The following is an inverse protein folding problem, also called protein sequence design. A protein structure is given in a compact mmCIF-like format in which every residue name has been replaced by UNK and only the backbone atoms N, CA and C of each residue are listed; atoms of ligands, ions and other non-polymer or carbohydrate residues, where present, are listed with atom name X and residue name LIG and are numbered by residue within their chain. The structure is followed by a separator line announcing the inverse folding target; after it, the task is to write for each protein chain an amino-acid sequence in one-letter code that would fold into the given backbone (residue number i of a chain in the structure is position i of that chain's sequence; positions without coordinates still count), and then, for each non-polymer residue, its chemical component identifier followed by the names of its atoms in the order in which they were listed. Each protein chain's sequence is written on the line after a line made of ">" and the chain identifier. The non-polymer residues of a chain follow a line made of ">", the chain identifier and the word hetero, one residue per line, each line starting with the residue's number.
data_IF_694270681970
#
_entry.id   IF_694270681970
#
_cell.length_a   1.000
_cell.length_b   1.000
_cell.length_c   1.000
_cell.angle_alpha   90.00
_cell.angle_beta   90.00
_cell.angle_gamma   90.00
#
_symmetry.space_group_name_H-M   'P 1'
#
loop_
_entity.id
_entity.type
_entity.pdbx_description
1 polymer ?
#
# COMPACT_ATOMS: atom_id res chain seq x y z
N UNK A 1 1.63 -31.90 15.24
CA UNK A 1 2.08 -32.57 14.64
C UNK A 1 2.68 -32.02 13.26
N UNK A 2 3.64 -32.06 12.79
CA UNK A 2 4.56 -31.74 11.95
C UNK A 2 3.99 -31.80 10.51
N UNK A 3 2.83 -31.39 9.60
CA UNK A 3 2.65 -31.63 8.57
C UNK A 3 4.40 -32.24 7.48
N UNK A 4 3.87 -32.79 7.27
CA UNK A 4 4.78 -33.68 6.10
C UNK A 4 4.73 -33.09 4.69
N UNK A 5 5.56 -32.64 4.27
CA UNK A 5 6.52 -31.11 3.26
C UNK A 5 4.90 -31.78 1.83
N UNK A 6 4.33 -32.78 1.94
CA UNK A 6 3.47 -32.91 0.88
C UNK A 6 1.97 -32.08 0.60
N UNK A 7 1.58 -31.65 1.69
CA UNK A 7 0.28 -31.31 2.30
C UNK A 7 0.15 -29.83 2.46
N UNK A 8 1.06 -28.94 2.26
CA UNK A 8 1.37 -27.39 2.33
C UNK A 8 0.55 -26.82 0.73
N UNK A 9 -0.51 -26.41 0.88
CA UNK A 9 -0.91 -25.58 -0.45
C UNK A 9 0.10 -24.61 -1.01
N UNK A 10 0.40 -24.86 -2.52
CA UNK A 10 1.03 -24.30 -2.84
C UNK A 10 0.54 -22.57 -3.47
N UNK A 11 1.37 -21.17 -3.53
CA UNK A 11 0.36 -19.94 -4.04
C UNK A 11 1.58 -19.68 -4.78
N UNK A 12 1.10 -19.46 -5.86
CA UNK A 12 1.90 -18.40 -6.49
C UNK A 12 1.90 -16.78 -6.89
N UNK A 13 2.71 -15.93 -5.79
CA UNK A 13 2.77 -14.66 -5.83
C UNK A 13 3.35 -13.86 -7.16
N UNK A 14 2.35 -13.28 -8.17
CA UNK A 14 3.08 -12.52 -9.42
C UNK A 14 2.82 -10.87 -9.03
N UNK A 15 3.94 -10.26 -8.88
CA UNK A 15 3.44 -8.92 -8.97
C UNK A 15 4.37 -8.68 -9.84
N UNK A 16 3.81 -7.03 -10.12
CA UNK A 16 4.19 -6.04 -11.48
C UNK A 16 6.04 -6.24 -11.41
N UNK A 17 6.55 -6.65 -12.42
CA UNK A 17 7.86 -6.79 -12.97
C UNK A 17 8.92 -5.65 -12.98
N UNK A 18 8.19 -3.97 -11.89
CA UNK A 18 8.95 -2.88 -11.80
C UNK A 18 10.25 -2.92 -10.87
N UNK A 19 9.59 -3.56 -9.41
CA UNK A 19 10.70 -3.53 -8.93
C UNK A 19 10.88 -4.91 -7.83
N UNK A 20 12.06 -5.09 -7.03
CA UNK A 20 12.01 -6.45 -6.64
C UNK A 20 11.90 -7.17 -5.27
N UNK A 21 11.41 -8.35 -5.30
CA UNK A 21 10.90 -8.99 -3.81
C UNK A 21 11.95 -9.89 -3.46
N UNK A 22 12.25 -9.72 -2.16
CA UNK A 22 12.14 -8.32 -1.00
C UNK A 22 12.29 -7.29 -1.64
N UNK A 23 11.55 -5.99 -1.31
CA UNK A 23 11.49 -4.72 -1.55
C UNK A 23 12.73 -4.09 -0.92
N UNK A 24 13.73 -4.43 -1.66
CA UNK A 24 15.38 -3.52 -0.76
C UNK A 24 15.12 -2.07 -1.84
N UNK A 25 14.40 -2.03 -2.94
CA UNK A 25 13.61 -0.62 -2.88
C UNK A 25 13.03 0.24 -2.85
N UNK A 26 11.97 -0.75 -2.09
CA UNK A 26 10.77 0.04 -1.44
C UNK A 26 9.77 -0.39 -2.60
N UNK A 27 8.49 0.15 -2.61
CA UNK A 27 7.28 -0.22 -3.02
C UNK A 27 6.33 -0.92 -2.05
N UNK A 28 5.04 -0.35 -2.35
CA UNK A 28 4.24 -0.77 -1.25
C UNK A 28 3.58 -2.15 -1.55
N UNK A 29 3.28 -2.30 -2.64
CA UNK A 29 3.13 -4.16 -2.79
C UNK A 29 4.64 -4.82 -2.60
N UNK A 30 5.30 -4.28 -2.83
CA UNK A 30 6.56 -5.12 -2.73
C UNK A 30 7.08 -5.39 -1.46
N UNK A 31 6.99 -4.43 -0.43
CA UNK A 31 7.32 -4.49 0.91
C UNK A 31 6.06 -5.18 1.47
N UNK A 32 4.75 -5.05 1.57
CA UNK A 32 3.33 -5.89 1.35
C UNK A 32 3.61 -7.65 1.31
N UNK A 33 4.40 -7.58 0.19
CA UNK A 33 4.69 -9.45 -0.12
C UNK A 33 6.19 -9.65 1.20
N UNK A 34 6.94 -8.70 1.02
CA UNK A 34 7.82 -9.12 1.85
C UNK A 34 7.25 -9.38 3.48
N UNK A 35 6.67 -8.20 4.20
CA UNK A 35 5.67 -9.05 5.16
C UNK A 35 5.16 -10.00 5.32
N UNK A 36 4.58 -10.82 4.08
CA UNK A 36 4.04 -12.40 3.92
C UNK A 36 5.27 -13.01 3.98
N UNK A 37 6.24 -13.37 3.01
CA UNK A 37 7.38 -14.15 2.88
C UNK A 37 8.02 -14.21 4.21
N UNK A 38 8.34 -13.39 4.96
CA UNK A 38 8.93 -13.04 6.07
C UNK A 38 8.27 -13.98 7.10
N UNK A 39 6.74 -13.60 7.07
CA UNK A 39 5.84 -14.26 7.91
C UNK A 39 5.77 -15.61 7.51
N UNK A 40 6.00 -16.18 6.71
CA UNK A 40 5.73 -17.41 5.68
C UNK A 40 6.85 -18.51 6.10
N UNK A 41 8.21 -17.40 5.90
CA UNK A 41 9.62 -18.61 6.67
C UNK A 41 9.32 -18.99 8.22
N UNK A 42 8.65 -17.85 8.96
CA UNK A 42 8.32 -18.24 10.32
C UNK A 42 7.50 -19.02 10.57
N UNK A 43 6.41 -19.06 9.98
CA UNK A 43 5.27 -20.35 10.34
C UNK A 43 5.17 -21.60 9.54
N UNK A 44 5.84 -21.44 8.15
CA UNK A 44 6.01 -22.47 6.98
C UNK A 44 4.71 -23.00 7.18
N UNK A 45 3.56 -22.55 6.98
CA UNK A 45 2.05 -23.58 6.54
C UNK A 45 1.68 -23.23 4.83
N UNK A 46 2.54 -22.06 4.16
CA UNK A 46 2.20 -22.15 2.72
C UNK A 46 3.59 -22.71 1.71
N UNK A 47 3.32 -23.05 0.70
CA UNK A 47 4.78 -23.34 -0.08
C UNK A 47 4.14 -21.66 -1.09
N UNK A 48 5.21 -20.93 -0.61
CA UNK A 48 4.65 -19.65 -1.52
C UNK A 48 5.86 -19.44 -3.00
N UNK A 49 5.55 -19.34 -3.88
CA UNK A 49 6.10 -19.22 -5.28
C UNK A 49 5.85 -17.48 -5.58
N UNK A 50 7.35 -17.04 -5.33
CA UNK A 50 7.07 -15.55 -5.64
C UNK A 50 7.86 -15.81 -7.27
N UNK A 51 7.28 -15.13 -7.72
CA UNK A 51 7.61 -13.86 -9.46
C UNK A 51 8.19 -12.72 -9.43
N UNK A 52 9.22 -12.72 -9.90
CA UNK A 52 9.87 -11.38 -9.42
C UNK A 52 11.26 -10.83 -10.13
N UNK A 53 11.56 -9.93 -10.41
CA UNK A 53 12.85 -9.45 -11.50
C UNK A 53 13.69 -9.59 -10.58
N UNK A 54 14.93 -10.07 -10.97
CA UNK A 54 16.11 -9.78 -10.41
C UNK A 54 16.77 -9.12 -9.82
N UNK A 55 17.06 -8.67 -8.66
CA UNK A 55 18.03 -7.78 -8.13
C UNK A 55 19.09 -8.79 -7.01
N UNK A 56 20.70 -8.25 -6.78
CA UNK A 56 21.48 -8.69 -6.07
C UNK A 56 21.07 -8.92 -4.82
N UNK A 57 20.46 -7.45 -3.91
CA UNK A 57 19.76 -7.48 -2.52
C UNK A 57 19.10 -7.98 -2.15
N UNK A 58 18.68 -7.94 -3.14
CA UNK A 58 17.16 -9.16 -2.88
C UNK A 58 17.36 -10.46 -3.19
N UNK A 59 18.01 -10.93 -4.05
CA UNK A 59 18.59 -11.87 -3.63
C UNK A 59 19.46 -12.61 -2.60
N UNK A 60 20.14 -12.11 -2.28
CA UNK A 60 20.53 -11.81 -0.87
C UNK A 60 20.03 -12.35 0.09
N UNK A 61 19.16 -11.41 0.47
CA UNK A 61 18.43 -10.89 1.41
C UNK A 61 17.40 -12.22 2.03
N UNK A 62 17.11 -13.08 0.40
CA UNK A 62 15.92 -14.32 0.36
C UNK A 62 16.95 -15.78 0.58
N UNK A 63 18.21 -15.28 0.71
CA UNK A 63 19.08 -16.96 0.55
C UNK A 63 19.45 -17.87 1.26
N UNK A 64 18.83 -17.67 2.32
CA UNK A 64 18.63 -18.81 3.29
C UNK A 64 17.06 -19.35 3.29
N UNK A 65 15.94 -18.78 2.42
CA UNK A 65 14.39 -19.28 2.63
C UNK A 65 14.48 -20.60 2.24
N UNK A 66 13.16 -21.05 3.15
CA UNK A 66 12.92 -22.55 2.94
C UNK A 66 12.14 -23.10 2.37
N UNK A 67 10.51 -21.88 3.18
CA UNK A 67 9.18 -22.38 2.22
C UNK A 67 8.62 -21.57 1.63
N UNK A 68 9.45 -20.50 1.36
CA UNK A 68 9.39 -19.55 0.10
C UNK A 68 10.31 -19.95 -1.44
N UNK A 69 10.06 -20.23 -2.39
CA UNK A 69 10.25 -20.18 -3.81
C UNK A 69 10.64 -18.97 -4.90
N UNK A 70 11.80 -18.58 -4.92
CA UNK A 70 12.33 -16.83 -5.26
C UNK A 70 12.41 -17.28 -6.87
N UNK A 71 11.50 -17.17 -7.87
CA UNK A 71 11.44 -17.15 -9.30
C UNK A 71 11.93 -16.06 -9.58
N UNK A 72 12.95 -15.83 -10.13
CA UNK A 72 13.90 -14.55 -9.97
C UNK A 72 14.20 -14.85 -12.42
N UNK A 73 13.20 -13.71 -12.94
CA UNK A 73 13.06 -13.66 -14.13
C UNK A 73 13.79 -12.40 -14.54
N UNK A 74 14.81 -12.23 -15.47
CA UNK A 74 14.87 -11.33 -16.08
C UNK A 74 13.95 -10.44 -16.88
N UNK A 75 13.87 -8.85 -17.13
CA UNK A 75 13.30 -8.44 -17.77
C UNK A 75 13.75 -8.06 -18.94
N UNK A 76 13.33 -8.93 -20.38
CA UNK A 76 13.65 -8.95 -21.34
C UNK A 76 13.91 -7.45 -22.20
N UNK A 77 14.99 -7.39 -22.69
CA UNK A 77 15.37 -6.39 -22.66
C UNK A 77 14.75 -5.55 -24.14
N UNK A 78 13.91 -4.31 -23.89
CA UNK A 78 13.37 -4.01 -25.27
C UNK A 78 12.41 -4.33 -26.09
N UNK A 79 11.07 -3.97 -26.69
CA UNK A 79 10.11 -4.41 -27.55
C UNK A 79 10.31 -4.60 -28.55
N UNK A 80 12.30 -4.38 -29.32
CA UNK A 80 12.23 -4.69 -30.58
C UNK A 80 12.37 -6.33 -31.08
N UNK A 81 12.51 -7.18 -30.36
CA UNK A 81 12.60 -8.41 -30.41
C UNK A 81 11.78 -9.61 -30.76
N UNK A 82 10.21 -9.05 -30.62
CA UNK A 82 8.97 -9.35 -30.59
C UNK A 82 8.22 -8.98 -31.73
N UNK A 83 8.65 -7.94 -32.44
CA UNK A 83 8.18 -7.40 -33.07
C UNK A 83 7.59 -8.25 -34.44
N UNK A 84 7.99 -9.49 -34.41
CA UNK A 84 7.12 -10.15 -35.97
C UNK A 84 5.88 -10.65 -35.19
N UNK A 85 5.91 -11.00 -34.13
CA UNK A 85 4.76 -11.55 -33.15
C UNK A 85 3.16 -10.58 -33.58
N UNK A 86 3.65 -8.95 -33.00
CA UNK A 86 2.78 -8.00 -32.89
C UNK A 86 2.89 -7.61 -34.60
N UNK A 87 3.31 -7.92 -35.16
CA UNK A 87 3.05 -7.69 -36.62
C UNK A 87 1.49 -8.51 -37.10
N UNK A 88 1.97 -9.95 -36.69
CA UNK A 88 1.22 -11.23 -37.23
C UNK A 88 -0.19 -10.94 -36.65
N UNK A 89 0.32 -10.63 -35.48
CA UNK A 89 -1.52 -9.81 -34.34
C UNK A 89 -2.06 -9.06 -34.90
N UNK A 90 -1.41 -8.10 -35.08
CA UNK A 90 -2.03 -6.59 -35.70
C UNK A 90 -2.70 -6.89 -37.50
N UNK A 91 -1.84 -8.00 -38.17
CA UNK A 91 -2.88 -8.40 -39.56
C UNK A 91 -3.62 -9.22 -39.43
N UNK A 92 -4.04 -9.69 -38.17
CA UNK A 92 -5.36 -10.68 -37.84
C UNK A 92 -5.83 -9.94 -37.29
N UNK A 93 -6.16 -8.48 -37.20
CA UNK A 93 -7.54 -7.69 -36.48
C UNK A 93 -7.27 -8.28 -34.75
N UNK A 94 -6.74 -8.77 -34.43
CA UNK A 94 -6.80 -8.95 -32.70
C UNK A 94 -5.98 -8.56 -32.32
N UNK A 95 -6.55 -7.64 -31.50
CA UNK A 95 -5.76 -6.64 -30.71
C UNK A 95 -5.06 -7.18 -29.98
N UNK A 96 -3.23 -7.41 -29.53
CA UNK A 96 -2.64 -8.31 -29.01
C UNK A 96 -3.79 -7.64 -27.22
N UNK A 97 -3.71 -8.21 -26.61
CA UNK A 97 -3.48 -8.20 -24.70
C UNK A 97 -2.08 -7.95 -24.23
N UNK A 98 -1.77 -6.75 -24.36
CA UNK A 98 -0.32 -6.54 -23.63
C UNK A 98 0.36 -7.67 -23.17
N UNK A 99 1.03 -8.74 -24.21
CA UNK A 99 1.71 -9.93 -23.82
C UNK A 99 3.18 -8.86 -23.63
N UNK A 100 3.20 -8.84 -22.06
CA UNK A 100 4.60 -8.57 -21.46
C UNK A 100 5.57 -10.38 -21.60
N UNK A 101 6.77 -9.63 -22.40
CA UNK A 101 7.19 -11.05 -22.69
C UNK A 101 7.89 -11.76 -21.23
N UNK A 102 7.42 -11.05 -20.42
CA UNK A 102 8.01 -11.67 -18.73
C UNK A 102 6.59 -12.40 -18.36
N UNK A 103 5.70 -11.93 -18.39
CA UNK A 103 4.84 -13.25 -17.91
C UNK A 103 4.86 -14.67 -18.79
N UNK A 104 5.14 -14.49 -20.17
CA UNK A 104 4.99 -15.99 -21.07
C UNK A 104 6.48 -16.32 -20.61
N UNK A 105 7.80 -15.64 -19.90
CA UNK A 105 8.86 -16.34 -19.64
C UNK A 105 8.69 -17.30 -17.85
N UNK A 106 7.47 -16.21 -17.34
CA UNK A 106 6.98 -17.02 -16.01
C UNK A 106 6.41 -18.05 -16.25
N UNK A 107 5.62 -18.23 -17.23
CA UNK A 107 4.43 -19.15 -17.75
C UNK A 107 5.24 -20.62 -17.99
N UNK A 108 6.61 -20.25 -19.03
CA UNK A 108 7.62 -21.26 -19.89
C UNK A 108 8.34 -21.64 -18.46
N UNK A 109 8.85 -21.38 -17.93
CA UNK A 109 9.57 -21.32 -16.35
C UNK A 109 8.75 -22.39 -15.26
N UNK A 110 7.31 -21.98 -14.81
CA UNK A 110 6.04 -23.13 -14.37
C UNK A 110 6.20 -24.38 -14.86
N UNK A 111 6.20 -24.09 -16.19
CA UNK A 111 6.12 -25.48 -16.94
C UNK A 111 7.15 -26.09 -17.18
N UNK A 112 8.60 -25.44 -17.01
CA UNK A 112 10.03 -26.58 -17.18
C UNK A 112 10.05 -27.41 -15.98
N UNK A 113 10.28 -26.45 -15.33
CA UNK A 113 9.79 -27.01 -13.75
C UNK A 113 9.21 -27.68 -12.99
N UNK A 114 7.85 -27.80 -13.26
CA UNK A 114 7.02 -28.94 -13.13
C UNK A 114 6.19 -28.02 -12.25
N UNK A 115 5.85 -26.95 -11.92
CA UNK A 115 5.67 -26.15 -10.48
C UNK A 115 4.04 -25.92 -11.19
N UNK A 116 3.17 -26.53 -9.96
CA UNK A 116 2.03 -26.37 -9.97
C UNK A 116 0.90 -25.95 -8.93
N UNK A 117 0.85 -24.75 -9.20
CA UNK A 117 -0.06 -23.98 -7.93
C UNK A 117 -1.47 -24.38 -7.90
N UNK A 118 -1.41 -24.42 -6.34
CA UNK A 118 -3.03 -24.36 -6.25
C UNK A 118 -3.35 -23.38 -6.57
N UNK A 119 -3.46 -22.00 -5.94
CA UNK A 119 -3.57 -20.79 -6.38
C UNK A 119 -2.79 -19.98 -7.13
N UNK A 120 -3.03 -18.98 -7.78
CA UNK A 120 -2.14 -17.50 -8.08
C UNK A 120 -2.92 -16.90 -7.92
N UNK A 121 -1.96 -15.71 -7.42
CA UNK A 121 -2.46 -14.73 -6.72
C UNK A 121 -1.76 -13.45 -7.75
N UNK A 122 -2.48 -12.25 -8.56
CA UNK A 122 -1.66 -11.50 -9.45
C UNK A 122 -1.93 -10.52 -8.43
N UNK A 123 -0.36 -9.68 -8.00
CA UNK A 123 -0.32 -8.18 -7.36
C UNK A 123 -0.19 -7.30 -7.57
N UNK A 124 -1.30 -6.45 -8.12
CA UNK A 124 -1.42 -5.57 -8.42
C UNK A 124 -1.15 -5.56 -10.40
N UNK A 125 -0.46 -4.66 -10.88
CA UNK A 125 -0.24 -4.20 -12.72
C UNK A 125 -1.70 -4.77 -13.25
N UNK A 126 -1.61 -4.59 -14.60
CA UNK A 126 -2.54 -4.79 -15.47
C UNK A 126 -2.78 -5.98 -15.40
N UNK A 127 -4.06 -6.22 -14.71
CA UNK A 127 -5.36 -7.68 -14.25
C UNK A 127 -5.22 -8.38 -16.22
N UNK A 128 -4.95 -7.94 -17.08
CA UNK A 128 -4.82 -8.66 -18.81
C UNK A 128 -4.04 -9.57 -18.31
N UNK A 129 -2.32 -9.73 -17.90
CA UNK A 129 -1.29 -10.11 -18.05
C UNK A 129 -1.28 -11.45 -17.75
N UNK A 130 -2.04 -12.10 -16.79
CA UNK A 130 -1.69 -13.13 -15.85
C UNK A 130 -2.91 -14.08 -17.24
N UNK A 131 -3.52 -13.56 -18.04
CA UNK A 131 -4.55 -14.59 -19.18
C UNK A 131 -4.09 -16.09 -19.33
N UNK A 132 -2.84 -15.93 -20.26
CA UNK A 132 -2.35 -17.12 -19.99
C UNK A 132 -1.94 -18.05 -19.30
N UNK A 133 -1.34 -17.65 -18.14
CA UNK A 133 -1.29 -18.31 -17.09
C UNK A 133 -2.50 -19.07 -16.01
N UNK A 134 -3.58 -17.81 -16.63
CA UNK A 134 -4.84 -18.41 -15.72
C UNK A 134 -6.01 -19.34 -16.81
N UNK A 135 -5.36 -19.19 -18.23
CA UNK A 135 -5.80 -20.65 -18.72
C UNK A 135 -5.07 -21.25 -18.75
N UNK A 136 -3.96 -21.99 -18.28
CA UNK A 136 -3.08 -23.00 -17.87
C UNK A 136 -3.42 -23.62 -16.90
N UNK A 137 -3.35 -22.51 -15.94
CA UNK A 137 -3.80 -23.62 -14.53
C UNK A 137 -5.56 -23.20 -13.91
N UNK A 138 -6.42 -22.61 -14.73
CA UNK A 138 -7.57 -22.55 -14.64
C UNK A 138 -7.91 -21.35 -13.84
N UNK A 139 -9.12 -20.20 -14.79
CA UNK A 139 -9.67 -19.67 -13.78
C UNK A 139 -10.29 -19.57 -12.54
N UNK A 140 -10.51 -20.36 -12.07
CA UNK A 140 -11.37 -20.16 -10.28
C UNK A 140 -10.09 -20.55 -9.68
N UNK A 141 -8.59 -20.76 -9.70
CA UNK A 141 -7.51 -20.80 -9.13
C UNK A 141 -6.89 -19.77 -9.34
N UNK A 142 -7.25 -18.25 -9.74
CA UNK A 142 -6.61 -17.39 -10.49
C UNK A 142 -7.32 -16.29 -9.57
N UNK A 143 -6.84 -15.26 -8.70
CA UNK A 143 -7.21 -13.84 -8.08
C UNK A 143 -6.63 -12.95 -8.63
N UNK A 144 -6.96 -11.98 -8.51
CA UNK A 144 -6.44 -10.35 -8.35
C UNK A 144 -6.74 -9.77 -7.35
N UNK A 145 -5.10 -9.49 -6.81
CA UNK A 145 -5.33 -8.62 -5.31
C UNK A 145 -5.25 -7.73 -5.42
N UNK A 146 -6.46 -6.73 -5.47
CA UNK A 146 -6.80 -5.15 -5.74
C UNK A 146 -6.04 -4.16 -5.00
N UNK A 147 -5.29 -3.43 -5.18
CA UNK A 147 -4.41 -2.50 -4.27
C UNK A 147 -5.08 -1.13 -4.27
N UNK A 148 -5.99 -0.94 -4.98
CA UNK A 148 -6.23 0.29 -5.69
C UNK A 148 -7.89 0.24 -5.87
N UNK A 149 -8.79 1.27 -6.58
CA UNK A 149 -9.55 1.54 -7.42
C UNK A 149 -9.31 0.85 -8.79
N UNK A 150 -9.97 -0.19 -9.11
CA UNK A 150 -10.37 -0.63 -10.36
C UNK A 150 -11.53 -1.26 -10.79
N UNK A 151 -11.54 -0.51 -12.27
CA UNK A 151 -12.93 -1.09 -12.75
C UNK A 151 -12.67 -2.49 -13.52
N UNK A 152 -13.78 -3.49 -13.03
CA UNK A 152 -13.75 -4.80 -13.46
C UNK A 152 -14.16 -4.27 -15.26
N UNK A 153 -14.08 -5.84 -16.31
CA UNK A 153 -14.36 -5.42 -17.28
C UNK A 153 -14.91 -7.22 -17.75
N UNK A 154 -15.22 -7.83 -18.65
CA UNK A 154 -15.82 -9.05 -19.20
C UNK A 154 -14.07 -9.86 -19.44
N UNK A 155 -13.48 -9.31 -20.45
CA UNK A 155 -12.11 -9.42 -20.33
C UNK A 155 -11.13 -9.95 -19.14
N UNK A 156 -11.38 -8.65 -18.18
CA UNK A 156 -10.94 -8.95 -16.78
C UNK A 156 -11.60 -10.70 -16.28
N UNK A 157 -13.00 -10.41 -16.07
CA UNK A 157 -14.01 -11.61 -15.50
C UNK A 157 -13.41 -12.69 -15.80
N UNK A 158 -12.97 -12.63 -17.15
CA UNK A 158 -12.58 -13.77 -17.85
C UNK A 158 -11.64 -14.38 -17.34
N UNK A 159 -10.71 -13.60 -16.46
CA UNK A 159 -9.25 -14.08 -16.05
C UNK A 159 -9.45 -14.73 -15.02
N UNK A 160 -9.77 -13.75 -13.66
CA UNK A 160 -9.76 -14.41 -12.53
C UNK A 160 -11.35 -15.10 -12.01
N UNK A 161 -10.96 -15.78 -11.17
CA UNK A 161 -12.26 -16.42 -10.43
C UNK A 161 -12.41 -16.11 -9.15
N UNK A 162 -12.05 -15.07 -8.60
CA UNK A 162 -12.15 -14.17 -7.52
C UNK A 162 -11.17 -13.04 -7.35
N UNK A 163 -11.70 -12.23 -6.45
CA UNK A 163 -10.46 -10.90 -6.13
C UNK A 163 -10.18 -11.07 -4.69
N UNK A 164 -9.41 -10.69 -4.22
CA UNK A 164 -9.09 -9.89 -2.88
C UNK A 164 -8.99 -8.48 -2.95
N UNK A 165 -9.87 -7.35 -2.61
CA UNK A 165 -9.70 -6.03 -2.26
C UNK A 165 -9.07 -6.06 -0.59
N UNK A 166 -8.14 -4.90 -0.86
CA UNK A 166 -7.56 -4.05 0.45
C UNK A 166 -8.59 -3.66 1.52
N UNK A 167 -9.60 -2.78 0.74
CA UNK A 167 -10.65 -2.77 1.77
C UNK A 167 -11.81 -3.21 0.87
N UNK A 168 -13.56 -2.91 2.01
CA UNK A 168 -14.42 -2.83 1.94
C UNK A 168 -14.90 -1.93 0.62
N UNK A 169 -14.68 -0.88 0.75
CA UNK A 169 -14.79 0.30 -0.41
C UNK A 169 -14.13 -0.08 -1.97
N UNK A 170 -13.23 -1.04 -1.85
CA UNK A 170 -12.62 -1.07 -3.26
C UNK A 170 -13.53 -2.26 -3.37
N UNK A 171 -13.73 -3.28 -2.68
CA UNK A 171 -14.49 -4.70 -3.28
C UNK A 171 -15.73 -4.32 -3.69
N UNK A 172 -16.24 -3.22 -2.73
CA UNK A 172 -17.82 -2.83 -3.49
C UNK A 172 -17.47 -1.90 -4.51
N UNK A 173 -16.33 -0.88 -4.78
CA UNK A 173 -16.38 -0.67 -6.22
C UNK A 173 -15.85 -1.57 -7.52
N UNK A 174 -15.42 -2.37 -7.23
CA UNK A 174 -15.09 -3.46 -8.04
C UNK A 174 -16.09 -4.07 -8.40
N UNK A 175 -17.11 -4.62 -7.74
CA UNK A 175 -18.51 -5.31 -7.66
C UNK A 175 -19.19 -4.54 -8.67
N UNK A 176 -18.95 -2.78 -8.43
CA UNK A 176 -19.91 -2.04 -9.87
C UNK A 176 -20.19 -2.57 -10.94
N UNK A 177 -18.59 -3.10 -11.55
CA UNK A 177 -18.73 -3.29 -12.91
C UNK A 177 -18.23 -4.50 -13.07
N UNK A 178 -18.19 -5.81 -12.30
CA UNK A 178 -17.90 -7.19 -12.46
C UNK A 178 -18.92 -7.27 -12.48
N UNK A 179 -19.09 -8.92 -12.99
CA UNK A 179 -19.72 -9.74 -13.10
C UNK A 179 -19.44 -11.30 -12.06
N UNK A 180 -18.69 -11.08 -11.39
CA UNK A 180 -17.98 -11.64 -10.23
C UNK A 180 -19.07 -12.34 -9.11
N UNK A 181 -19.52 -13.51 -8.88
CA UNK A 181 -20.41 -13.51 -7.86
C UNK A 181 -20.01 -12.96 -6.43
N UNK A 182 -20.46 -12.10 -5.67
CA UNK A 182 -19.77 -11.25 -4.49
C UNK A 182 -19.19 -11.68 -3.48
N UNK A 183 -19.62 -13.39 -3.61
CA UNK A 183 -18.85 -14.45 -2.17
C UNK A 183 -17.80 -14.74 -2.73
N UNK A 184 -17.39 -14.21 -4.16
CA UNK A 184 -15.65 -14.65 -5.06
C UNK A 184 -14.80 -13.11 -4.63
N UNK A 185 -15.34 -12.46 -4.00
CA UNK A 185 -14.88 -11.21 -4.03
C UNK A 185 -14.89 -10.87 -1.94
N UNK A 186 -13.32 -11.16 -2.06
CA UNK A 186 -12.59 -10.81 -0.35
C UNK A 186 -12.33 -9.72 -0.17
N UNK A 187 -12.19 -9.27 1.25
CA UNK A 187 -11.09 -8.44 1.83
C UNK A 187 -9.73 -9.16 2.35
N UNK A 188 -8.39 -8.53 2.00
CA UNK A 188 -7.70 -8.67 2.66
C UNK A 188 -6.87 -7.41 2.60
N UNK A 189 -7.12 -6.66 3.98
CA UNK A 189 -6.12 -5.74 4.43
C UNK A 189 -4.68 -5.88 4.69
N UNK A 190 -4.42 -4.56 4.31
CA UNK A 190 -2.74 -4.35 4.40
C UNK A 190 -2.21 -4.35 5.50
N UNK A 191 -0.80 -4.21 6.26
CA UNK A 191 -0.28 -4.11 7.32
C UNK A 191 0.66 -3.36 6.98
N UNK A 192 1.27 -3.13 7.98
CA UNK A 192 2.49 -1.67 8.32
C UNK A 192 3.04 -2.94 9.31
N UNK A 193 5.01 -2.36 9.34
CA UNK A 193 6.02 -2.89 10.42
C UNK A 193 5.30 -2.73 12.10
N UNK A 194 4.69 -3.08 12.77
CA UNK A 194 4.52 -2.68 13.83
C UNK A 194 5.38 -2.95 15.06
N UNK A 195 6.17 -3.32 14.60
CA UNK A 195 7.63 -3.32 15.21
C UNK A 195 8.51 -1.47 15.04
N UNK A 196 8.31 -1.80 14.39
CA UNK A 196 9.03 -0.29 13.43
C UNK A 196 8.17 0.90 14.23
N UNK A 197 6.72 0.74 13.68
CA UNK A 197 6.30 1.64 13.71
C UNK A 197 4.91 1.69 14.96
N UNK A 198 5.59 1.99 15.78
CA UNK A 198 5.43 1.83 17.33
C UNK A 198 5.23 2.88 18.19
N UNK A 199 4.67 3.08 19.63
CA UNK A 199 4.84 4.12 20.73
C UNK A 199 6.00 4.00 21.25
N UNK A 200 6.78 5.18 21.11
CA UNK A 200 7.94 5.74 21.81
C UNK A 200 8.53 6.81 22.09
N UNK A 201 9.30 7.26 22.89
CA UNK A 201 9.57 8.96 23.19
C UNK A 201 9.73 9.79 22.31
N UNK A 202 9.36 11.04 22.61
CA UNK A 202 9.82 12.46 21.29
C UNK A 202 11.02 12.32 21.07
N UNK A 203 11.32 12.54 20.08
CA UNK A 203 12.86 12.81 19.70
C UNK A 203 12.96 14.20 19.57
N UNK A 204 13.16 14.60 20.77
CA UNK A 204 13.51 15.86 21.29
C UNK A 204 15.00 16.83 20.17
N UNK A 205 15.77 16.19 20.57
CA UNK A 205 16.69 16.00 19.25
C UNK A 205 16.18 16.25 17.96
N UNK A 206 15.57 15.41 17.43
CA UNK A 206 14.90 15.61 16.27
C UNK A 206 14.47 16.97 15.72
N UNK A 207 12.79 17.31 16.81
CA UNK A 207 12.47 18.14 17.24
C UNK A 207 13.30 19.39 16.69
N UNK A 208 14.37 19.45 17.76
CA UNK A 208 15.43 20.84 17.73
C UNK A 208 16.16 21.43 16.06
N UNK A 209 16.52 20.04 15.76
CA UNK A 209 17.24 20.40 14.22
C UNK A 209 16.22 20.45 13.40
N UNK A 210 14.96 20.29 13.56
CA UNK A 210 13.95 20.76 12.26
C UNK A 210 13.48 21.90 12.81
N UNK A 211 13.73 23.02 14.00
CA UNK A 211 13.56 24.07 13.92
C UNK A 211 12.29 24.41 14.79
N UNK A 212 11.84 23.75 15.37
CA UNK A 212 10.63 23.46 15.93
C UNK A 212 11.10 23.69 18.05
N UNK A 213 10.60 24.49 18.59
CA UNK A 213 10.66 24.89 19.96
C UNK A 213 9.61 23.98 20.59
N UNK A 214 10.16 23.86 21.99
CA UNK A 214 9.03 22.53 22.74
C UNK A 214 7.62 23.38 23.17
N UNK A 215 7.36 24.35 23.22
CA UNK A 215 6.08 25.09 22.93
C UNK A 215 5.57 25.13 21.87
N UNK A 216 6.04 24.60 20.46
CA UNK A 216 5.17 24.52 19.16
C UNK A 216 4.30 23.61 19.28
N UNK A 217 3.04 23.49 18.33
CA UNK A 217 2.19 22.52 18.53
C UNK A 217 2.37 22.23 17.12
N UNK A 218 3.09 21.35 16.70
CA UNK A 218 3.67 20.66 15.04
C UNK A 218 2.87 19.52 14.63
N UNK A 219 2.08 19.63 13.21
CA UNK A 219 1.42 18.98 12.54
C UNK A 219 2.30 18.33 11.75
N UNK A 220 2.07 17.34 11.23
CA UNK A 220 2.46 16.69 10.44
C UNK A 220 1.96 16.14 9.22
N UNK A 221 2.33 16.24 7.93
CA UNK A 221 1.67 15.72 6.75
C UNK A 221 2.97 14.30 6.50
N UNK A 222 2.52 13.13 5.91
CA UNK A 222 3.47 12.43 5.30
C UNK A 222 2.28 11.97 4.37
N UNK A 223 3.51 11.98 2.87
CA UNK A 223 3.10 11.08 1.83
C UNK A 223 3.58 11.63 0.70
N UNK A 224 3.01 11.22 -0.66
CA UNK A 224 3.62 12.03 -1.66
C UNK A 224 2.79 13.34 -1.90
N UNK A 225 3.61 14.38 -2.14
CA UNK A 225 3.14 15.55 -2.70
C UNK A 225 2.70 15.84 -3.83
N UNK A 226 1.43 15.47 -3.85
CA UNK A 226 0.47 15.58 -5.15
C UNK A 226 -1.08 15.76 -4.93
N UNK A 227 -1.68 16.84 -5.27
CA UNK A 227 -2.87 17.79 -5.49
C UNK A 227 -4.14 16.89 -4.99
N UNK A 228 -4.36 15.04 -5.09
CA UNK A 228 -4.93 14.71 -4.37
C UNK A 228 -5.36 14.58 -2.65
N UNK A 229 -3.80 14.66 -2.35
CA UNK A 229 -3.49 14.57 -0.60
C UNK A 229 -3.85 15.65 0.11
N UNK A 230 -4.55 16.84 -0.74
CA UNK A 230 -4.91 17.65 0.18
C UNK A 230 -3.54 18.62 0.94
N UNK A 231 -2.44 18.88 0.49
CA UNK A 231 -1.46 19.51 1.05
C UNK A 231 -1.96 21.04 0.74
N UNK A 232 -2.63 21.36 -0.45
CA UNK A 232 -3.15 22.84 -0.56
C UNK A 232 -4.06 23.34 0.60
N UNK A 233 -4.77 22.40 0.92
CA UNK A 233 -5.88 22.61 2.03
C UNK A 233 -5.42 22.90 3.02
N UNK A 234 -4.44 22.26 3.54
CA UNK A 234 -4.08 21.73 4.80
C UNK A 234 -3.07 23.36 5.14
N UNK A 235 -2.20 23.45 4.21
CA UNK A 235 -1.57 25.05 4.05
C UNK A 235 -2.71 26.52 4.16
N UNK A 236 -3.54 26.38 3.53
CA UNK A 236 -4.70 27.40 3.39
C UNK A 236 -5.53 27.40 5.07
N UNK A 237 -5.30 26.02 5.66
CA UNK A 237 -5.97 25.77 7.15
C UNK A 237 -4.81 26.26 7.89
N UNK A 238 -3.37 26.11 7.86
CA UNK A 238 -2.13 26.19 9.11
C UNK A 238 -2.53 28.12 8.42
N UNK A 239 -3.04 28.86 7.49
CA UNK A 239 -3.07 30.30 7.05
C UNK A 239 -4.21 30.75 7.92
N UNK A 240 -5.16 30.60 8.05
CA UNK A 240 -6.45 30.43 9.09
C UNK A 240 -6.35 30.94 10.34
N UNK A 241 -5.43 29.67 10.87
CA UNK A 241 -4.77 29.52 12.13
C UNK A 241 -3.48 31.10 13.04
N UNK A 242 -4.60 31.88 13.73
CA UNK A 242 -3.21 32.95 14.24
C UNK A 242 -2.32 32.77 14.35
N UNK A 243 -2.45 31.84 15.87
CA UNK A 243 -1.10 31.15 16.22
C UNK A 243 0.36 30.89 15.92
N UNK A 244 1.10 31.82 15.59
CA UNK A 244 2.43 31.67 15.28
C UNK A 244 2.76 29.87 15.93
N UNK A 245 2.61 29.55 16.98
CA UNK A 245 3.06 28.65 17.90
C UNK A 245 2.60 27.03 16.91
N UNK A 246 1.37 26.99 16.10
CA UNK A 246 0.93 26.27 14.97
C UNK A 246 2.11 25.75 14.01
N UNK A 247 3.02 24.67 14.08
CA UNK A 247 3.98 24.17 12.93
C UNK A 247 3.34 23.24 11.95
N UNK A 248 3.65 23.21 10.62
CA UNK A 248 3.76 21.85 10.11
C UNK A 248 4.98 21.36 9.29
N UNK A 249 5.22 20.55 9.70
CA UNK A 249 5.69 19.36 8.91
C UNK A 249 5.51 18.63 7.52
N UNK A 250 6.26 18.54 6.68
CA UNK A 250 5.59 18.02 5.20
C UNK A 250 6.59 17.17 5.37
N UNK A 251 6.51 16.00 5.20
CA UNK A 251 7.53 14.78 5.04
C UNK A 251 6.78 13.84 3.93
N UNK A 252 7.89 14.11 3.02
CA UNK A 252 7.66 13.33 1.04
C UNK A 252 7.84 14.11 0.07
N UNK A 253 8.01 13.74 -1.02
CA UNK A 253 8.28 14.08 -2.06
C UNK A 253 7.22 14.02 -2.95
N UNK A 254 7.03 14.73 -4.54
CA UNK A 254 6.42 14.25 -5.71
C UNK A 254 6.70 12.80 -6.45
N UNK A 255 7.92 12.71 -6.19
CA UNK A 255 7.94 11.32 -6.62
C UNK A 255 8.49 10.35 -5.86
N UNK A 256 8.10 9.10 -6.30
CA UNK A 256 8.86 8.25 -4.86
C UNK A 256 10.26 8.11 -4.80
N UNK A 257 10.73 8.18 -4.02
CA UNK A 257 12.66 8.10 -4.10
C UNK A 257 13.35 9.01 -4.72
N UNK A 258 13.02 9.71 -5.42
CA UNK A 258 13.55 10.99 -5.96
C UNK A 258 13.02 12.26 -5.64
N UNK A 259 14.41 12.93 -5.39
CA UNK A 259 14.38 14.47 -5.53
C UNK A 259 14.06 15.24 -6.87
N UNK A 260 12.31 15.31 -7.10
CA UNK A 260 12.72 16.07 -8.25
C UNK A 260 11.11 17.19 -8.25
N UNK A 261 11.90 18.68 -9.00
CA UNK A 261 10.71 19.33 -8.93
C UNK A 261 9.93 19.06 -9.63
N UNK A 262 8.72 19.67 -9.30
CA UNK A 262 7.02 19.57 -10.08
C UNK A 262 6.64 20.49 -9.99
N UNK A 263 5.71 21.10 -10.50
CA UNK A 263 4.88 22.77 -11.02
C UNK A 263 4.12 22.83 -9.74
N UNK A 264 3.62 21.73 -9.11
CA UNK A 264 2.75 21.79 -7.88
C UNK A 264 3.73 21.43 -6.53
N UNK A 265 4.77 21.04 -6.75
CA UNK A 265 5.74 21.39 -5.45
C UNK A 265 5.93 22.52 -5.29
N UNK A 266 6.26 23.84 -6.50
CA UNK A 266 6.54 25.20 -6.81
C UNK A 266 5.34 25.65 -6.37
N UNK A 267 4.22 25.26 -6.37
CA UNK A 267 2.92 26.08 -5.73
C UNK A 267 3.03 25.69 -4.01
N UNK A 268 3.06 24.38 -3.55
CA UNK A 268 3.09 24.47 -2.37
C UNK A 268 4.49 25.30 -1.15
N UNK A 269 5.43 25.67 -2.01
CA UNK A 269 6.52 26.02 -1.57
C UNK A 269 6.57 27.58 -1.82
N UNK A 270 5.57 27.85 -2.89
CA UNK A 270 5.00 29.45 -2.76
C UNK A 270 4.31 29.58 -1.55
N UNK A 271 2.66 29.10 -1.36
CA UNK A 271 1.92 28.91 -0.48
C UNK A 271 2.75 29.05 0.97
N UNK A 272 3.60 27.84 1.22
CA UNK A 272 4.39 27.92 2.34
C UNK A 272 4.83 29.19 2.69
N UNK A 273 6.11 30.00 1.85
CA UNK A 273 6.87 30.85 1.71
C UNK A 273 5.81 32.10 2.45
N UNK A 274 5.03 32.12 2.57
CA UNK A 274 3.62 33.52 2.89
C UNK A 274 3.32 32.79 4.40
N UNK A 275 4.07 31.60 4.57
CA UNK A 275 3.73 31.58 6.32
C UNK A 275 4.48 31.08 7.27
N UNK A 276 6.44 31.68 6.30
CA UNK A 276 7.34 31.53 7.10
C UNK A 276 7.88 30.60 7.49
N UNK A 277 8.46 30.57 8.76
CA UNK A 277 9.04 29.69 9.77
C UNK A 277 8.24 28.57 9.88
N UNK A 278 6.90 28.61 9.81
CA UNK A 278 5.75 27.56 10.30
C UNK A 278 5.66 26.86 9.75
N UNK A 279 6.47 26.49 8.75
CA UNK A 279 6.18 25.22 7.61
C UNK A 279 7.72 25.09 7.07
N UNK A 280 7.77 23.40 7.44
CA UNK A 280 8.90 22.81 6.83
C UNK A 280 8.69 21.57 6.13
N UNK A 281 9.82 21.13 5.20
CA UNK A 281 10.00 20.33 4.10
C UNK A 281 11.07 19.44 4.41
N UNK A 282 10.85 18.31 4.40
CA UNK A 282 11.69 17.80 4.70
C UNK A 282 12.33 16.58 3.06
N UNK A 283 11.35 16.76 2.22
CA UNK A 283 11.73 15.72 1.12
C UNK A 283 11.49 14.39 1.58
N UNK A 284 12.20 13.35 0.85
CA UNK A 284 12.03 12.24 0.91
C UNK A 284 12.34 11.27 2.14
N UNK A 285 11.81 10.90 3.01
CA UNK A 285 12.71 10.40 3.81
C UNK A 285 11.98 8.70 3.88
N UNK A 286 13.61 7.80 3.87
CA UNK A 286 13.17 6.82 3.96
C UNK A 286 12.21 6.03 4.90
N UNK A 287 10.97 4.87 4.45
CA UNK A 287 10.40 4.49 5.33
C UNK A 287 10.64 3.76 6.90
N UNK A 288 12.25 3.44 6.81
CA UNK A 288 12.92 2.68 8.13
C UNK A 288 12.81 4.26 9.01
N UNK A 289 12.95 5.63 8.66
CA UNK A 289 13.38 6.66 9.57
C UNK A 289 12.03 7.17 9.83
N UNK A 290 10.95 7.04 8.93
CA UNK A 290 9.24 7.71 9.05
C UNK A 290 8.86 7.44 10.34
N UNK A 291 9.05 6.44 11.43
CA UNK A 291 8.58 6.43 12.63
C UNK A 291 9.56 7.96 14.00
N UNK A 292 10.27 8.35 13.37
CA UNK A 292 11.19 9.35 13.79
C UNK A 292 10.35 10.37 13.95
N UNK A 293 9.93 10.86 12.96
CA UNK A 293 9.33 12.23 12.11
C UNK A 293 8.14 12.07 12.67
N UNK A 294 7.22 10.95 13.03
CA UNK A 294 5.87 10.75 13.37
C UNK A 294 6.02 11.37 14.68
N UNK A 295 7.11 10.77 15.82
CA UNK A 295 7.18 10.97 17.02
C UNK A 295 7.20 12.73 17.34
N UNK A 296 7.84 13.47 16.34
CA UNK A 296 8.49 14.86 16.60
C UNK A 296 7.12 15.47 17.01
N UNK A 297 5.66 15.33 16.22
CA UNK A 297 4.89 15.44 15.85
C UNK A 297 3.31 15.64 17.25
N UNK A 298 3.07 16.69 16.98
CA UNK A 298 1.58 16.35 17.68
C UNK A 298 0.13 16.05 17.36
N UNK A 299 -0.23 16.51 15.80
CA UNK A 299 -0.60 15.24 15.06
C UNK A 299 -1.04 15.28 13.82
N UNK A 300 -1.09 14.07 13.19
CA UNK A 300 -0.95 13.37 12.15
C UNK A 300 -2.28 14.26 11.31
N UNK A 301 -2.15 15.21 10.03
CA UNK A 301 -2.96 15.67 9.30
C UNK A 301 -2.84 14.68 8.20
N UNK A 302 -4.04 14.35 7.55
CA UNK A 302 -4.39 13.47 6.45
C UNK A 302 -5.59 13.97 5.26
N UNK A 303 -5.33 14.84 4.96
CA UNK A 303 -6.31 15.98 4.54
C UNK A 303 -6.49 15.61 2.98
N UNK A 304 -6.53 14.17 2.54
CA UNK A 304 -6.97 13.58 1.15
C UNK A 304 -8.35 14.03 0.74
N UNK A 305 -7.86 14.81 -0.49
CA UNK A 305 -9.11 15.27 -1.28
C UNK A 305 -9.77 13.86 -2.20
N UNK A 306 -9.18 12.78 -2.59
CA UNK A 306 -9.34 11.55 -3.61
C UNK A 306 -10.54 10.98 -2.56
N UNK A 307 -10.35 9.37 -3.15
CA UNK A 307 -10.66 8.72 -3.13
C UNK A 307 -9.74 7.35 -2.41
N UNK A 308 -9.47 7.96 -0.87
CA UNK A 308 -8.07 6.69 -1.03
C UNK A 308 -8.68 5.02 -0.76
N UNK A 309 -7.85 4.22 -1.29
CA UNK A 309 -8.11 2.78 -1.37
C UNK A 309 -8.02 2.49 0.09
N UNK A 310 -7.02 2.48 1.17
CA UNK A 310 -6.97 2.02 2.27
C UNK A 310 -6.31 3.37 3.25
N UNK A 311 -5.16 3.66 2.25
CA UNK A 311 -4.64 4.87 3.19
C UNK A 311 -3.69 4.32 4.54
N UNK A 312 -2.27 3.62 4.11
CA UNK A 312 -1.44 3.41 5.02
C UNK A 312 -0.77 4.36 6.02
N UNK A 313 -0.42 5.57 5.49
CA UNK A 313 -0.22 7.03 6.19
C UNK A 313 -0.62 7.20 7.42
N UNK A 314 -1.92 7.19 7.64
CA UNK A 314 -2.68 7.46 9.21
C UNK A 314 -2.74 5.88 9.76
N UNK A 315 -2.44 4.95 9.49
CA UNK A 315 -2.59 3.62 10.06
C UNK A 315 -0.51 3.38 10.95
N UNK A 316 0.29 4.22 10.19
CA UNK A 316 1.82 4.43 10.41
C UNK A 316 1.07 5.23 11.73
N UNK A 317 0.57 6.15 11.69
CA UNK A 317 1.07 7.19 12.24
C UNK A 317 0.31 7.05 13.55
N UNK A 318 -0.95 6.10 13.50
CA UNK A 318 -1.82 5.87 14.34
C UNK A 318 -0.94 4.49 15.41
N UNK A 319 -0.29 4.29 14.57
CA UNK A 319 1.01 3.19 15.49
C UNK A 319 2.03 3.98 16.10
N UNK A 320 2.15 4.98 15.45
CA UNK A 320 3.55 5.55 16.42
C UNK A 320 2.56 6.57 17.46
N UNK A 321 1.76 6.60 18.00
CA UNK A 321 0.41 6.85 19.21
C UNK A 321 0.52 8.28 19.04
N UNK A 322 0.16 8.86 17.20
CA UNK A 322 0.10 10.18 16.90
C UNK A 322 -1.55 10.26 16.77
N UNK A 323 -2.33 11.16 17.40
CA UNK A 323 -3.59 11.42 17.07
C UNK A 323 -3.60 11.81 15.61
N UNK A 324 -5.26 11.13 15.30
CA UNK A 324 -5.25 12.02 13.41
C UNK A 324 -6.31 12.65 13.27
N UNK A 325 -6.29 13.73 12.28
CA UNK A 325 -6.98 14.69 11.78
C UNK A 325 -6.83 13.80 10.11
N UNK A 326 -8.33 13.67 9.96
CA UNK A 326 -8.21 13.30 8.74
C UNK A 326 -9.72 12.79 7.79
N UNK A 327 -9.88 13.41 6.50
CA UNK A 327 -10.82 13.62 5.80
C UNK A 327 -11.66 11.91 6.11
N UNK A 328 -13.10 12.21 5.57
CA UNK A 328 -13.90 10.71 4.96
C UNK A 328 -13.14 10.40 3.57
N UNK A 329 -12.69 9.86 3.79
CA UNK A 329 -12.10 9.34 2.49
C UNK A 329 -12.07 7.48 1.73
N UNK A 330 -12.75 7.77 0.97
CA UNK A 330 -12.69 6.32 0.11
C UNK A 330 -13.34 4.87 1.68
N UNK A 331 -12.06 3.92 1.31
CA UNK A 331 -11.74 2.84 2.30
C UNK A 331 -10.71 2.98 3.83
N UNK A 332 -10.18 4.69 3.57
CA UNK A 332 -9.33 4.80 4.36
C UNK A 332 -10.11 4.67 5.72
N UNK A 333 -11.32 5.33 6.41
CA UNK A 333 -12.22 4.39 7.69
C UNK A 333 -12.40 3.95 8.36
N UNK A 334 -12.06 2.73 7.55
CA UNK A 334 -12.18 1.97 7.62
C UNK A 334 -10.83 0.85 8.24
N UNK A 335 -10.02 1.65 8.36
CA UNK A 335 -9.05 1.19 8.87
C UNK A 335 -8.27 1.86 10.11
N UNK A 336 -9.04 3.36 10.13
CA UNK A 336 -8.47 4.31 11.29
C UNK A 336 -9.89 4.54 12.52
N UNK A 337 -10.54 3.85 11.70
CA UNK A 337 -11.96 4.33 12.71
C UNK A 337 -12.20 4.11 14.67
N UNK A 338 -11.45 2.68 14.71
CA UNK A 338 -10.94 2.65 15.85
C UNK A 338 -9.88 3.53 16.56
N UNK A 339 -9.53 4.09 16.32
CA UNK A 339 -8.18 5.22 16.30
C UNK A 339 -9.10 6.73 16.88
N UNK A 340 -10.60 6.36 16.54
CA UNK A 340 -11.27 7.69 16.72
C UNK A 340 -10.77 9.21 16.56
N UNK A 341 -9.84 9.02 15.43
CA UNK A 341 -9.77 10.17 14.72
C UNK A 341 -11.06 11.64 14.62
N UNK A 342 -10.35 12.85 14.74
CA UNK A 342 -11.24 13.57 14.25
C UNK A 342 -11.79 13.78 12.68
N UNK A 343 -12.91 13.27 12.27
CA UNK A 343 -13.19 13.55 11.02
C UNK A 343 -13.66 14.67 10.12
N UNK A 344 -13.29 15.29 9.35
CA UNK A 344 -13.39 16.09 8.39
C UNK A 344 -14.36 15.92 6.99
N UNK A 345 -15.37 16.46 6.43
CA UNK A 345 -16.09 16.27 4.95
C UNK A 345 -15.32 16.72 3.96
N UNK A 346 -15.04 16.04 3.20
CA UNK A 346 -14.22 16.53 1.95
C UNK A 346 -15.38 17.94 1.15
N UNK A 347 -15.00 19.13 1.19
CA UNK A 347 -16.08 20.01 0.97
C UNK A 347 -15.19 21.20 0.64
N UNK A 348 -15.74 21.92 0.00
CA UNK A 348 -15.23 23.60 -0.70
C UNK A 348 -14.51 24.07 0.79
N UNK A 349 -14.92 24.18 1.90
CA UNK A 349 -14.58 24.36 3.19
C UNK A 349 -13.77 23.64 3.62
N UNK A 350 -13.26 22.93 3.40
CA UNK A 350 -11.99 21.45 3.85
C UNK A 350 -10.87 22.60 4.50
N UNK A 351 -10.39 23.37 4.36
CA UNK A 351 -9.40 24.31 4.85
C UNK A 351 -10.04 24.80 5.77
N UNK A 352 -11.16 25.07 6.22
CA UNK A 352 -11.90 26.25 7.50
C UNK A 352 -12.16 24.96 8.52
N UNK A 353 -12.63 23.40 7.83
CA UNK A 353 -13.08 22.40 8.69
C UNK A 353 -11.33 21.76 9.40
N UNK A 354 -10.54 22.17 8.59
CA UNK A 354 -8.98 21.60 9.43
C UNK A 354 -8.52 22.38 10.00
N UNK A 355 -8.72 23.58 9.92
CA UNK A 355 -8.42 24.68 11.07
C UNK A 355 -9.34 24.86 12.18
N UNK A 356 -10.52 24.43 12.29
CA UNK A 356 -11.79 24.35 12.99
C UNK A 356 -10.77 22.77 14.10
N UNK A 357 -10.60 21.75 13.34
CA UNK A 357 -10.41 20.65 13.53
C UNK A 357 -8.86 20.26 14.71
N UNK A 358 -7.97 21.32 13.88
CA UNK A 358 -7.14 21.81 14.49
C UNK A 358 -6.55 22.57 15.86
N UNK A 359 -7.37 23.47 15.65
CA UNK A 359 -7.93 24.09 17.40
C UNK A 359 -8.87 23.29 18.34
N UNK A 360 -9.45 22.88 17.52
CA UNK A 360 -10.48 21.94 18.88
C UNK A 360 -9.68 20.46 19.71
N UNK A 361 -8.26 20.31 18.38
CA UNK A 361 -7.65 19.45 19.22
C UNK A 361 -6.82 19.59 19.96
N UNK A 362 -5.87 20.98 19.54
CA UNK A 362 -5.48 21.45 20.26
C UNK A 362 -5.05 22.19 21.79
N UNK A 363 -6.81 22.68 21.47
CA UNK A 363 -7.46 22.82 23.36
C UNK A 363 -7.58 21.78 23.88
N UNK A 364 -7.40 20.42 23.48
CA UNK A 364 -7.79 19.54 23.93
C UNK A 364 -6.36 17.94 24.43
N UNK A 365 -6.10 18.34 25.38
CA UNK A 365 -4.93 17.85 25.28
C UNK A 365 -5.07 15.97 25.71
N UNK A 366 -6.71 16.03 26.70
CA UNK A 366 -7.27 14.88 27.24
C UNK A 366 -7.34 13.86 26.18
N UNK A 367 -7.95 14.56 25.38
CA UNK A 367 -9.05 13.86 23.95
C UNK A 367 -7.79 13.32 22.89
N UNK A 368 -6.82 14.17 22.51
CA UNK A 368 -5.15 13.93 22.05
C UNK A 368 -4.96 12.45 22.39
N UNK A 369 -4.86 12.72 23.57
CA UNK A 369 -4.13 11.29 24.55
C UNK A 369 -4.76 10.21 24.40
N UNK A 370 -5.65 10.26 24.59
CA UNK A 370 -7.24 9.04 24.51
C UNK A 370 -7.03 8.91 23.20
N UNK A 371 -7.17 9.62 21.78
CA UNK A 371 -7.05 8.97 20.73
C UNK A 371 -5.63 8.15 20.31
N UNK A 372 -4.66 8.77 20.54
CA UNK A 372 -3.04 8.48 20.83
C UNK A 372 -3.36 6.69 21.29
N UNK A 373 -3.62 6.47 22.63
CA UNK A 373 -3.80 5.09 22.87
C UNK A 373 -4.95 4.50 22.54
N UNK A 374 -5.84 5.11 21.71
CA UNK A 374 -6.88 4.22 20.95
C UNK A 374 -6.24 3.61 19.59
N UNK A 375 -5.34 4.76 18.88
CA UNK A 375 -4.47 4.80 17.71
C UNK A 375 -3.96 3.23 17.97
N UNK A 376 -3.00 3.38 18.69
CA UNK A 376 -1.75 2.57 19.09
C UNK A 376 -2.26 1.03 19.37
N UNK A 377 -3.65 1.29 20.08
CA UNK A 377 -4.00 -0.28 20.08
C UNK A 377 -4.80 -0.92 19.15
N UNK A 378 -5.35 -0.07 18.06
CA UNK A 378 -5.77 -0.52 16.80
C UNK A 378 -4.84 -0.52 15.99
N UNK A 379 -3.99 -0.21 16.16
CA UNK A 379 -3.11 -0.54 14.97
C UNK A 379 -2.43 -2.03 14.88
N UNK A 380 -2.36 -2.74 15.85
CA UNK A 380 -1.59 -3.82 15.88
C UNK A 380 -2.46 -5.09 15.31
N UNK A 381 -3.97 -4.59 15.17
CA UNK A 381 -4.33 -5.50 13.99
C UNK A 381 -3.92 -5.50 12.60
N UNK A 382 -3.53 -4.50 12.45
CA UNK A 382 -2.31 -4.42 11.01
C UNK A 382 -1.02 -5.15 11.07
N UNK A 383 -1.01 -5.35 11.76
CA UNK A 383 0.65 -6.57 11.81
C UNK A 383 1.25 -7.48 10.75
N UNK A 384 2.17 -7.61 10.43
CA UNK A 384 2.37 -8.54 9.89
C UNK A 384 2.01 -10.25 9.84
N UNK A 385 1.82 -10.39 10.93
CA UNK A 385 1.30 -11.67 11.73
C UNK A 385 0.00 -11.90 11.21
N UNK A 386 -1.26 -11.06 11.56
CA UNK A 386 -2.21 -10.98 11.29
C UNK A 386 -2.49 -10.50 10.08
N UNK A 387 -1.97 -10.18 8.79
CA UNK A 387 -1.68 -10.39 7.64
C UNK A 387 -1.92 -11.45 7.19
N UNK A 388 -0.51 -12.11 7.33
CA UNK A 388 -0.27 -13.65 6.80
C UNK A 388 -1.19 -14.35 7.61
N UNK A 389 -1.78 -14.63 8.60
CA UNK A 389 -2.86 -15.49 9.09
C UNK A 389 -4.11 -15.16 8.25
N UNK A 390 -4.41 -14.10 7.80
CA UNK A 390 -5.95 -13.60 7.01
C UNK A 390 -5.51 -13.93 5.51
N UNK A 391 -4.38 -13.99 5.21
CA UNK A 391 -4.02 -14.67 4.12
C UNK A 391 -3.85 -15.98 3.92
N UNK A 392 -3.61 -17.01 4.82
CA UNK A 392 -3.56 -18.38 4.92
C UNK A 392 -4.61 -18.75 4.74
N UNK A 393 -5.71 -18.05 5.79
CA UNK A 393 -7.62 -18.11 5.93
C UNK A 393 -7.88 -18.14 4.54
N UNK A 394 -7.89 -16.91 3.74
CA UNK A 394 -8.06 -16.88 2.52
C UNK A 394 -7.91 -18.16 2.01
N UNK A 395 -6.53 -18.43 1.69
CA UNK A 395 -6.13 -19.59 0.75
C UNK A 395 -6.90 -20.54 0.93
N UNK A 396 -6.98 -21.09 2.17
CA UNK A 396 -7.84 -22.48 2.97
C UNK A 396 -9.25 -22.05 2.04
N UNK A 397 -9.95 -20.87 2.31
CA UNK A 397 -10.96 -20.38 1.83
C UNK A 397 -11.85 -20.41 0.49
N UNK A 398 -10.73 -20.29 -0.18
CA UNK A 398 -10.56 -19.97 -1.68
C UNK A 398 -9.91 -21.80 -2.35
N UNK A 399 -9.58 -22.76 -1.28
CA UNK A 399 -9.05 -23.70 -2.05
C UNK A 399 -10.65 -25.08 -1.62
N UNK A 400 -10.93 -24.68 0.01
CA UNK A 400 -12.29 -25.12 -0.46
C UNK A 400 -13.21 -25.10 -0.88
N UNK A 401 -13.55 -23.80 -1.55
CA UNK A 401 -14.91 -23.65 -2.36
C UNK A 401 -14.19 -24.29 -3.58
N UNK A 402 -13.07 -24.07 -3.86
CA UNK A 402 -12.62 -25.01 -5.55
C UNK A 402 -12.78 -26.07 -5.75
N UNK A 403 -12.89 -26.93 -4.20
CA UNK A 403 -12.93 -28.41 -4.31
C UNK A 403 -14.69 -29.12 -4.43
N UNK A 404 -15.63 -28.22 -4.03
CA UNK A 404 -16.92 -28.21 -4.22
C UNK A 404 -17.60 -27.93 -5.28
N UNK A 405 -17.09 -27.71 -6.30
CA UNK A 405 -17.32 -27.70 -7.96
C UNK A 405 -16.56 -28.70 -8.65
#
# INVERSE_FOLDING_TARGET
>A
MPHTTSDRPRVLLVPSPLLPVPAVQGGAVETLLTHLLRENERCGELALYCACVPDAAAQAAAANWQHNHMLYLPVPPGHRRWLPLNAVQRLLGVAPPPWEPWYQALLLTLMRQKIHPDLVFAEGGNLLQLSAISRYFGRGRTLAHLHGETQASPAVDAVYGGVAAISDFVRARYLETSALPPQNAYVLRNCIDTTRFCPAPRDNALRARLGFAESDFVLIFCGRLHPEKGIAELLQALALLPDPAVKLLIVGSPFFAKTADSPFLQTLQTQAAALGDRVKFTGFIPNAELPAYYRVADLACVPSVCQEAAGLVPVEAMACALPLLATVSGGMPEYIRDASPYFVPISPDLPQDLAAGITALRADPARRAAMAAAGAAAARQYSPENYYRDFVALVHTVLQKGAAL
#
